data_IF_859441668296
#
_entry.id   IF_859441668296
#
_cell.length_a   1.000
_cell.length_b   1.000
_cell.length_c   1.000
_cell.angle_alpha   90.00
_cell.angle_beta   90.00
_cell.angle_gamma   90.00
#
_symmetry.space_group_name_H-M   'P 1'
#
loop_
_entity.id
_entity.type
_entity.pdbx_description
1 polymer ?
#
# COMPACT_ATOMS: atom_id res chain seq x y z
N UNK A 1 29.97 -39.32 44.94
CA UNK A 1 29.34 -38.49 44.92
C UNK A 1 29.51 -36.78 43.86
N UNK A 2 29.18 -36.67 42.84
CA UNK A 2 29.00 -35.65 42.09
C UNK A 2 28.03 -34.76 42.12
N UNK A 3 27.88 -33.92 42.59
CA UNK A 3 26.76 -32.89 42.47
C UNK A 3 27.03 -31.83 41.29
N UNK A 4 26.20 -32.17 40.11
CA UNK A 4 25.97 -31.49 39.00
C UNK A 4 25.29 -30.62 39.38
N UNK A 5 25.47 -29.00 39.38
CA UNK A 5 24.61 -27.76 39.37
C UNK A 5 23.78 -27.52 37.56
N UNK A 6 22.63 -27.46 38.69
CA UNK A 6 21.64 -26.98 37.08
C UNK A 6 21.41 -25.90 36.99
N UNK A 7 22.36 -25.35 36.11
CA UNK A 7 22.47 -24.19 35.45
C UNK A 7 20.38 -23.94 34.67
N UNK A 8 20.22 -22.83 35.67
CA UNK A 8 18.99 -22.17 34.66
C UNK A 8 19.06 -21.09 33.79
N UNK A 9 19.38 -21.52 32.98
CA UNK A 9 19.31 -20.40 31.62
C UNK A 9 18.57 -19.66 32.03
N UNK A 10 18.23 -17.57 32.25
CA UNK A 10 16.99 -17.29 32.47
C UNK A 10 16.75 -16.48 30.88
N UNK A 11 15.69 -16.94 29.92
CA UNK A 11 15.94 -16.55 28.27
C UNK A 11 15.09 -15.31 28.57
N UNK A 12 15.73 -14.05 28.33
CA UNK A 12 14.84 -13.02 28.59
C UNK A 12 14.39 -12.52 27.32
N UNK A 13 13.04 -12.56 27.26
CA UNK A 13 12.11 -12.15 26.35
C UNK A 13 12.13 -10.82 26.30
N UNK A 14 12.67 -9.86 24.99
CA UNK A 14 12.40 -9.01 24.48
C UNK A 14 11.48 -8.86 23.76
N UNK A 15 10.28 -7.97 24.59
CA UNK A 15 9.24 -7.40 24.16
C UNK A 15 9.50 -6.36 22.84
N UNK A 16 9.37 -6.43 21.93
CA UNK A 16 9.17 -5.47 20.53
C UNK A 16 8.24 -4.72 21.01
N UNK A 17 8.14 -3.53 21.60
CA UNK A 17 6.79 -2.50 21.48
C UNK A 17 6.99 -1.75 19.93
N UNK A 18 5.68 -1.92 19.79
CA UNK A 18 5.19 -1.22 18.37
C UNK A 18 5.34 0.14 18.41
N UNK A 19 5.88 0.86 17.76
CA UNK A 19 5.65 2.17 17.53
C UNK A 19 4.17 2.67 17.99
N UNK A 20 3.93 4.23 18.64
CA UNK A 20 2.76 4.76 18.37
C UNK A 20 1.89 5.17 17.00
N UNK A 21 2.78 5.21 15.92
CA UNK A 21 2.85 6.26 14.92
C UNK A 21 2.92 4.83 13.81
N UNK A 22 1.98 4.40 13.00
CA UNK A 22 2.43 3.43 11.69
C UNK A 22 3.60 4.20 10.83
N UNK A 23 4.44 3.58 9.99
CA UNK A 23 5.18 4.40 9.13
C UNK A 23 3.90 4.02 7.51
N UNK A 24 4.15 4.77 6.85
CA UNK A 24 2.59 4.80 5.83
C UNK A 24 3.71 4.86 4.66
N UNK A 25 3.81 3.78 3.48
CA UNK A 25 4.15 3.93 2.30
C UNK A 25 3.12 3.37 0.72
N UNK A 26 2.93 4.90 0.29
CA UNK A 26 1.79 4.89 -0.87
C UNK A 26 2.56 4.99 -1.95
N UNK A 27 2.18 3.52 -2.56
CA UNK A 27 2.42 3.18 -3.99
C UNK A 27 1.29 3.66 -4.86
N UNK A 28 1.71 4.06 -5.90
CA UNK A 28 1.05 4.29 -7.52
C UNK A 28 1.52 4.33 -8.61
N UNK A 29 1.11 3.19 -9.45
CA UNK A 29 1.51 2.93 -10.52
C UNK A 29 0.57 3.71 -11.61
N UNK A 30 1.31 4.05 -12.75
CA UNK A 30 1.06 4.61 -13.61
C UNK A 30 0.16 4.00 -14.81
N UNK A 31 -0.63 4.39 -15.62
CA UNK A 31 -1.61 3.68 -16.30
C UNK A 31 -1.97 2.21 -15.71
N UNK A 32 -2.39 1.59 -14.37
CA UNK A 32 -2.71 0.73 -13.77
C UNK A 32 -3.97 0.49 -14.41
N UNK A 33 -4.40 -0.62 -15.17
CA UNK A 33 -5.66 -1.00 -15.55
C UNK A 33 -5.81 -1.82 -14.34
N UNK A 34 -7.63 -1.73 -13.43
CA UNK A 34 -8.08 -2.22 -12.57
C UNK A 34 -8.15 -3.78 -12.65
N UNK A 35 -8.14 -4.41 -14.03
CA UNK A 35 -8.17 -6.19 -14.19
C UNK A 35 -6.64 -6.48 -14.69
N UNK A 36 -4.88 -5.93 -14.86
CA UNK A 36 -4.04 -6.19 -14.54
C UNK A 36 -3.05 -6.44 -13.29
N UNK A 37 -4.03 -7.28 -12.44
CA UNK A 37 -3.36 -8.24 -11.48
C UNK A 37 -3.91 -9.46 -11.78
N UNK A 38 -3.27 -10.24 -11.18
CA UNK A 38 -3.69 -11.83 -10.93
C UNK A 38 -4.50 -12.12 -9.67
N UNK A 39 -3.95 -11.47 -9.14
CA UNK A 39 -5.86 -11.17 -7.58
C UNK A 39 -7.09 -10.54 -8.02
N UNK A 40 -6.64 -9.93 -9.33
CA UNK A 40 -7.89 -9.55 -10.25
C UNK A 40 -8.28 -10.65 -11.52
N UNK A 41 -7.43 -11.51 -11.30
CA UNK A 41 -8.69 -12.98 -11.86
C UNK A 41 -7.82 -12.90 -13.54
N UNK A 42 -7.24 -11.92 -13.55
CA UNK A 42 -6.31 -11.71 -14.73
C UNK A 42 -5.63 -13.40 -15.57
N UNK A 43 -5.76 -13.87 -16.46
CA UNK A 43 -5.84 -15.43 -17.19
C UNK A 43 -4.07 -15.41 -16.83
N UNK A 44 -3.17 -14.73 -17.04
CA UNK A 44 -2.40 -14.36 -17.53
C UNK A 44 -0.73 -14.32 -16.71
N UNK A 45 -1.28 -12.90 -16.44
CA UNK A 45 -0.45 -12.26 -15.69
C UNK A 45 -0.31 -12.75 -14.13
N UNK A 46 0.79 -12.79 -13.51
CA UNK A 46 0.95 -13.14 -12.43
C UNK A 46 2.26 -11.64 -11.67
N UNK A 47 1.41 -11.64 -10.42
CA UNK A 47 1.69 -10.69 -9.90
C UNK A 47 1.62 -10.98 -7.80
N UNK A 48 2.68 -11.63 -8.03
CA UNK A 48 2.45 -12.78 -6.48
C UNK A 48 3.30 -11.62 -5.28
N UNK A 49 3.63 -10.48 -5.45
CA UNK A 49 3.93 -9.59 -4.45
C UNK A 49 2.55 -8.63 -3.98
N UNK A 50 2.14 -8.17 -4.93
CA UNK A 50 0.65 -7.72 -5.13
C UNK A 50 -0.75 -8.77 -4.39
N UNK A 51 -0.55 -9.85 -4.82
CA UNK A 51 -1.31 -10.73 -5.01
C UNK A 51 -1.16 -11.14 -3.14
N UNK A 52 0.04 -11.30 -2.69
CA UNK A 52 0.23 -10.96 -0.85
C UNK A 52 -0.42 -9.98 -0.69
N UNK A 53 -0.18 -9.06 -0.89
CA UNK A 53 -0.73 -7.50 -0.25
C UNK A 53 -2.06 -7.76 -0.49
N UNK A 54 -2.67 -7.92 -1.07
CA UNK A 54 -4.29 -8.12 -0.76
C UNK A 54 -4.68 -8.89 -0.03
N UNK A 55 -3.73 -10.00 0.10
CA UNK A 55 -4.37 -11.74 0.82
C UNK A 55 -4.19 -10.84 2.15
N UNK A 56 -3.24 -10.49 2.55
CA UNK A 56 -2.95 -9.97 4.14
C UNK A 56 -3.52 -8.45 4.23
N UNK A 57 -4.14 -8.09 3.42
CA UNK A 57 -4.86 -6.73 3.69
C UNK A 57 -6.06 -7.00 2.94
N UNK A 58 -7.20 -5.19 2.91
CA UNK A 58 -7.86 -5.49 1.74
C UNK A 58 -7.99 -4.85 0.39
N UNK A 59 -8.24 -5.62 -0.71
CA UNK A 59 -8.66 -4.68 -2.21
C UNK A 59 -9.93 -4.08 -2.17
N UNK A 60 -9.87 -3.62 -3.05
CA UNK A 60 -10.93 -2.70 -3.09
C UNK A 60 -11.54 -2.79 -4.83
N UNK A 61 -12.25 -3.54 -5.52
CA UNK A 61 -12.61 -4.28 -6.51
C UNK A 61 -13.26 -3.46 -7.14
N UNK A 62 -13.98 -2.06 -6.80
CA UNK A 62 -14.89 -0.99 -7.05
C UNK A 62 -13.94 0.36 -7.06
N UNK A 63 -12.76 0.89 -7.29
CA UNK A 63 -12.29 1.86 -6.55
C UNK A 63 -12.19 2.71 -8.24
N UNK A 64 -13.05 4.00 -8.02
CA UNK A 64 -12.70 4.94 -9.15
C UNK A 64 -11.67 5.86 -8.65
N UNK A 65 -11.18 6.03 -9.85
CA UNK A 65 -10.72 7.53 -9.76
C UNK A 65 -11.44 8.83 -10.05
N UNK A 66 -11.34 9.70 -9.98
CA UNK A 66 -11.82 11.01 -10.47
C UNK A 66 -12.42 11.98 -11.68
N UNK A 67 -10.76 11.80 -12.31
CA UNK A 67 -10.47 12.45 -13.75
C UNK A 67 -9.39 11.22 -13.88
N UNK A 68 -9.98 10.59 -15.40
CA UNK A 68 -9.25 9.69 -15.92
C UNK A 68 -7.90 10.36 -16.77
N UNK A 69 -7.34 11.13 -16.26
CA UNK A 69 -6.02 11.63 -17.15
C UNK A 69 -4.54 11.91 -15.54
N UNK A 70 -3.46 11.83 -16.18
CA UNK A 70 -2.45 10.95 -14.99
C UNK A 70 -2.22 12.64 -13.84
N UNK A 71 -2.08 13.70 -14.59
CA UNK A 71 -1.94 15.12 -14.02
C UNK A 71 -2.81 15.43 -12.94
N UNK A 72 -4.19 15.82 -13.65
CA UNK A 72 -5.26 15.60 -12.64
C UNK A 72 -5.88 14.59 -11.33
N UNK A 73 -5.52 13.41 -11.97
CA UNK A 73 -5.49 12.00 -11.12
C UNK A 73 -4.59 12.20 -9.75
N UNK A 74 -3.20 12.64 -9.91
CA UNK A 74 -2.62 13.02 -9.50
C UNK A 74 -2.52 13.77 -8.42
N UNK A 75 -3.30 15.03 -8.78
CA UNK A 75 -3.51 16.50 -8.20
C UNK A 75 -4.67 16.49 -7.04
N UNK A 76 -5.54 15.14 -7.57
CA UNK A 76 -6.65 14.96 -6.72
C UNK A 76 -6.44 14.12 -5.40
N UNK A 77 -5.65 13.15 -6.06
CA UNK A 77 -4.52 12.16 -4.87
C UNK A 77 -4.08 13.02 -3.92
N UNK A 78 -3.43 14.41 -4.14
CA UNK A 78 -1.75 14.84 -3.37
C UNK A 78 -3.25 16.14 -2.67
N UNK A 79 -4.35 16.68 -3.08
CA UNK A 79 -5.05 17.69 -2.62
C UNK A 79 -5.98 17.07 -1.82
N UNK A 80 -6.59 15.99 -1.94
CA UNK A 80 -7.63 15.70 -1.35
C UNK A 80 -9.60 16.09 -1.85
N UNK A 81 -9.10 17.35 -2.87
CA UNK A 81 -10.08 17.84 -3.82
C UNK A 81 -10.18 17.09 -4.99
N UNK A 82 -11.89 17.60 -5.81
CA UNK A 82 -12.24 17.13 -7.23
C UNK A 82 -11.51 17.65 -7.79
N UNK A 83 -10.99 17.27 -9.33
CA UNK A 83 -11.06 18.61 -10.25
C UNK A 83 -10.92 19.51 -10.45
N UNK A 84 -12.53 19.51 -10.36
CA UNK A 84 -12.97 20.85 -10.27
C UNK A 84 -12.88 22.05 -9.35
N UNK A 85 -12.37 21.14 -8.25
CA UNK A 85 -12.12 22.40 -6.78
C UNK A 85 -10.52 22.77 -6.64
N UNK A 86 -9.68 21.55 -7.29
CA UNK A 86 -7.95 22.43 -7.45
C UNK A 86 -7.70 22.64 -8.53
N UNK A 87 -8.40 22.72 -9.87
CA UNK A 87 -8.52 23.41 -11.13
C UNK A 87 -7.48 23.32 -11.88
N UNK A 88 -6.27 22.11 -11.35
CA UNK A 88 -5.16 21.85 -12.39
C UNK A 88 -5.81 20.59 -13.22
N UNK A 89 -5.86 21.43 -14.74
CA UNK A 89 -5.93 20.57 -15.87
C UNK A 89 -5.34 20.91 -16.92
N UNK A 90 -5.18 19.77 -18.22
CA UNK A 90 -4.21 19.79 -19.67
C UNK A 90 -4.31 21.55 -19.83
N UNK A 91 -5.37 21.81 -19.98
CA UNK A 91 -5.51 23.39 -20.62
C UNK A 91 -5.37 24.64 -19.67
N UNK A 92 -4.84 24.15 -18.16
CA UNK A 92 -4.58 25.07 -17.42
C UNK A 92 -2.93 25.27 -17.02
N UNK A 93 -2.41 26.53 -17.50
CA UNK A 93 -0.79 26.52 -17.21
C UNK A 93 -0.58 26.12 -15.56
N UNK A 94 0.39 25.82 -15.13
CA UNK A 94 1.22 25.14 -13.96
C UNK A 94 0.86 26.35 -12.91
N UNK A 95 0.15 26.24 -11.79
CA UNK A 95 0.42 27.33 -10.71
C UNK A 95 1.48 27.67 -10.09
#
# INVERSE_FOLDING_TARGET
MKRIPILFAFFAAFVVQAAQRPNIIFFLSDDHRWDRLSCAGHPVLKTPNIDQLAAEGARFPNMFVTTSICAASRATIFTGLYERTHGYTFGTPPI
#
